data_IF_208360913462
#
_entry.id   IF_208360913462
#
_cell.length_a   1.000
_cell.length_b   1.000
_cell.length_c   1.000
_cell.angle_alpha   90.00
_cell.angle_beta   90.00
_cell.angle_gamma   90.00
#
_symmetry.space_group_name_H-M   'P 1'
#
loop_
_entity.id
_entity.type
_entity.pdbx_description
1 polymer ?
#
# COMPACT_ATOMS: atom_id res chain seq x y z
N UNK A 1 5.26 -1.95 -56.12
CA UNK A 1 5.37 -2.68 -54.52
C UNK A 1 5.21 -1.85 -53.52
N UNK A 2 4.14 -3.03 -53.09
CA UNK A 2 3.37 -2.46 -51.37
C UNK A 2 3.85 -1.34 -50.41
N UNK A 3 2.48 -1.06 -50.34
CA UNK A 3 2.91 0.01 -48.78
C UNK A 3 2.99 -1.20 -47.52
N UNK A 4 3.01 -0.49 -46.42
CA UNK A 4 2.91 1.32 -45.97
C UNK A 4 3.90 1.76 -45.05
N UNK A 5 3.34 3.26 -44.82
CA UNK A 5 3.57 4.09 -43.50
C UNK A 5 2.69 3.49 -42.70
N UNK A 6 3.23 2.92 -41.34
CA UNK A 6 2.09 2.35 -40.25
C UNK A 6 2.47 2.42 -39.03
N UNK A 7 2.30 3.54 -38.56
CA UNK A 7 1.94 3.89 -37.15
C UNK A 7 1.38 3.10 -36.27
N UNK A 8 1.90 2.46 -35.16
CA UNK A 8 1.38 0.91 -34.82
C UNK A 8 1.85 0.91 -33.50
N UNK A 9 1.16 2.12 -32.35
CA UNK A 9 0.80 1.54 -31.39
C UNK A 9 2.16 0.81 -30.26
N UNK A 10 2.67 1.52 -29.66
CA UNK A 10 3.09 1.07 -28.07
C UNK A 10 1.95 1.87 -27.06
N UNK A 11 1.17 0.35 -27.18
CA UNK A 11 -0.19 0.55 -26.24
C UNK A 11 0.37 -0.01 -25.44
N UNK A 12 0.71 1.95 -24.45
CA UNK A 12 -0.08 2.08 -23.22
C UNK A 12 -0.82 1.14 -22.76
N UNK A 13 -1.18 0.47 -21.81
CA UNK A 13 -1.85 -0.13 -20.94
C UNK A 13 -3.14 0.63 -20.62
N UNK A 14 -3.67 1.15 -21.82
CA UNK A 14 -4.55 2.25 -21.35
C UNK A 14 -6.26 1.49 -21.68
N UNK A 15 -6.11 0.43 -21.19
CA UNK A 15 -7.33 -0.34 -21.24
C UNK A 15 -8.00 -0.81 -19.53
N UNK A 16 -8.53 0.18 -19.42
CA UNK A 16 -10.20 -0.36 -18.18
C UNK A 16 -9.35 -0.64 -16.62
N UNK A 17 -9.07 0.89 -16.37
CA UNK A 17 -8.77 0.93 -14.47
C UNK A 17 -9.61 2.30 -14.19
N UNK A 18 -10.99 2.39 -14.35
CA UNK A 18 -11.68 3.51 -13.29
C UNK A 18 -10.96 3.26 -11.73
N UNK A 19 -10.11 3.18 -11.63
CA UNK A 19 -9.88 2.00 -10.45
C UNK A 19 -9.06 2.57 -9.74
N UNK A 20 -8.90 2.82 -8.48
CA UNK A 20 -8.33 3.35 -7.32
C UNK A 20 -6.70 3.32 -7.52
N UNK A 21 -5.74 3.81 -7.98
CA UNK A 21 -4.26 4.04 -8.18
C UNK A 21 -3.72 3.66 -7.35
N UNK A 22 -2.89 2.54 -7.30
CA UNK A 22 -2.06 2.01 -6.35
C UNK A 22 -1.42 2.69 -5.46
N UNK A 23 -1.11 4.30 -5.42
CA UNK A 23 -0.78 4.91 -5.21
C UNK A 23 -2.51 5.93 -3.91
N UNK A 24 -3.72 5.75 -4.05
CA UNK A 24 -4.12 5.78 -3.55
C UNK A 24 -4.65 4.45 -2.17
N UNK A 25 -4.54 3.63 -3.14
CA UNK A 25 -4.61 2.00 -1.87
C UNK A 25 -3.39 2.37 -1.09
N UNK A 26 -1.74 2.72 -1.96
CA UNK A 26 -0.93 2.87 -0.25
C UNK A 26 -1.43 3.87 0.78
N UNK A 27 -1.82 5.37 0.30
CA UNK A 27 -2.13 6.08 0.98
C UNK A 27 -3.26 5.98 2.12
N UNK A 28 -4.38 4.94 1.94
CA UNK A 28 -5.02 4.47 2.43
C UNK A 28 -4.56 3.44 3.57
N UNK A 29 -3.67 2.69 2.86
CA UNK A 29 -3.26 1.57 4.11
C UNK A 29 -2.36 2.52 4.99
N UNK A 30 -1.96 3.91 4.91
CA UNK A 30 -0.42 4.59 5.03
C UNK A 30 -1.35 5.33 6.57
N UNK A 31 -2.69 5.57 6.10
CA UNK A 31 -4.03 6.44 6.68
C UNK A 31 -4.20 5.65 8.22
N UNK A 32 -4.60 3.99 7.46
CA UNK A 32 -4.91 3.07 8.23
C UNK A 32 -3.51 2.67 9.27
N UNK A 33 -2.66 2.84 9.06
CA UNK A 33 -1.35 2.57 9.80
C UNK A 33 -1.15 3.39 10.89
N UNK A 34 -1.20 4.58 10.40
CA UNK A 34 -1.44 5.92 10.94
C UNK A 34 -2.43 6.14 12.19
N UNK A 35 -3.59 5.77 11.98
CA UNK A 35 -4.63 5.23 12.76
C UNK A 35 -4.76 4.21 14.22
N UNK A 36 -3.99 3.11 13.23
CA UNK A 36 -3.38 2.12 14.75
C UNK A 36 -2.36 2.68 14.98
N UNK A 37 -1.60 2.90 14.63
CA UNK A 37 0.04 4.16 15.60
C UNK A 37 -1.09 4.61 16.75
N UNK A 38 -2.04 5.41 16.30
CA UNK A 38 -2.60 6.49 17.56
C UNK A 38 -3.30 5.65 18.38
N UNK A 39 -4.19 4.90 17.95
CA UNK A 39 -4.46 3.42 18.85
C UNK A 39 -3.71 2.85 20.23
N UNK A 40 -2.38 2.59 19.36
CA UNK A 40 -1.76 1.57 20.12
C UNK A 40 -0.90 2.91 20.96
N UNK A 41 -0.52 4.14 20.82
CA UNK A 41 0.01 5.48 21.75
C UNK A 41 -0.61 5.29 22.90
N UNK A 42 -2.11 5.51 22.57
CA UNK A 42 -3.27 5.75 23.40
C UNK A 42 -3.35 4.77 24.53
N UNK A 43 -3.55 3.32 24.09
CA UNK A 43 -3.38 1.91 24.85
C UNK A 43 -1.97 2.12 25.95
N UNK A 44 -1.08 2.59 25.22
CA UNK A 44 0.04 2.87 26.06
C UNK A 44 0.29 3.43 27.09
N UNK A 45 -0.53 4.51 26.92
CA UNK A 45 -0.85 5.95 27.88
C UNK A 45 -1.25 5.07 29.10
N UNK A 46 -2.70 4.07 28.87
CA UNK A 46 -3.64 3.88 30.13
C UNK A 46 -2.80 2.99 31.02
N UNK A 47 -2.88 2.98 32.30
CA UNK A 47 -2.31 1.73 33.13
C UNK A 47 -2.58 1.18 33.44
N UNK A 48 -3.97 0.60 32.13
CA UNK A 48 -4.38 -0.81 32.41
C UNK A 48 -4.56 -1.14 30.95
N UNK A 49 -3.14 -1.44 30.30
CA UNK A 49 -3.01 -1.41 29.03
C UNK A 49 -3.42 -3.30 29.03
N UNK A 50 -4.65 -3.49 28.15
CA UNK A 50 -4.63 -4.52 27.51
C UNK A 50 -3.63 -5.37 26.54
N UNK A 51 -3.29 -6.22 27.32
CA UNK A 51 -1.82 -6.65 26.60
C UNK A 51 -2.09 -7.60 25.44
N UNK A 52 -3.75 -8.36 25.22
CA UNK A 52 -4.16 -9.19 24.19
C UNK A 52 -4.54 -8.06 23.59
N UNK A 53 -5.12 -6.94 23.53
CA UNK A 53 -4.98 -5.69 22.28
C UNK A 53 -3.94 -5.08 21.54
N UNK A 54 -2.86 -5.03 22.54
CA UNK A 54 -1.76 -4.23 22.30
C UNK A 54 -0.72 -5.39 21.18
N UNK A 55 -1.05 -6.70 21.59
CA UNK A 55 -0.67 -7.67 20.75
C UNK A 55 -1.26 -7.53 18.93
N UNK A 56 -2.49 -7.75 19.10
CA UNK A 56 -3.43 -7.72 18.33
C UNK A 56 -2.93 -6.42 17.09
N UNK A 57 -2.85 -5.29 17.90
CA UNK A 57 -2.74 -4.10 16.99
C UNK A 57 -0.95 -4.07 16.66
N UNK A 58 -0.30 -4.50 17.61
CA UNK A 58 1.01 -4.40 16.68
C UNK A 58 1.52 -5.35 15.71
N UNK A 59 0.52 -6.78 15.57
CA UNK A 59 0.57 -7.47 14.38
C UNK A 59 -0.42 -6.79 13.33
N UNK A 60 -1.51 -6.21 13.28
CA UNK A 60 -2.19 -5.34 12.21
C UNK A 60 -1.16 -4.38 12.17
N UNK A 61 -0.52 -3.74 12.36
CA UNK A 61 -0.05 -2.53 12.54
C UNK A 61 1.59 -3.39 11.61
N UNK A 62 2.35 -4.38 11.63
CA UNK A 62 3.08 -5.30 11.26
C UNK A 62 2.32 -5.30 9.84
N UNK A 63 1.37 -6.12 9.72
CA UNK A 63 0.63 -6.47 8.33
C UNK A 63 0.69 -5.30 7.40
N UNK A 64 -0.05 -4.67 7.98
CA UNK A 64 -0.27 -3.03 7.18
C UNK A 64 1.11 -2.44 6.71
N UNK A 65 2.47 -2.68 7.45
CA UNK A 65 3.59 -2.19 7.09
C UNK A 65 4.14 -2.99 6.08
N UNK A 66 3.95 -4.09 6.11
CA UNK A 66 4.21 -5.56 4.62
C UNK A 66 3.41 -5.06 3.59
N UNK A 67 1.82 -4.97 3.82
CA UNK A 67 1.75 -4.51 2.76
C UNK A 67 2.27 -3.29 2.00
N UNK A 68 2.40 -2.34 2.66
CA UNK A 68 2.65 -1.28 1.99
C UNK A 68 4.16 -1.13 1.38
N UNK A 69 4.68 -2.01 1.99
CA UNK A 69 6.15 -2.64 1.48
C UNK A 69 5.52 -3.13 0.12
N UNK A 70 5.12 -4.29 0.02
CA UNK A 70 4.90 -5.03 -0.68
C UNK A 70 4.32 -4.23 -1.79
N UNK A 71 3.23 -3.37 -1.86
CA UNK A 71 2.70 -2.26 -3.00
C UNK A 71 3.26 -1.65 -3.67
N UNK A 72 4.88 -1.16 -2.67
CA UNK A 72 5.54 0.03 -2.72
C UNK A 72 6.62 -1.03 -3.83
N UNK A 73 7.62 -2.10 -3.44
CA UNK A 73 8.15 -2.59 -4.44
C UNK A 73 7.46 -3.15 -5.84
N UNK A 74 6.18 -3.35 -6.00
CA UNK A 74 5.45 -3.39 -6.71
C UNK A 74 5.11 -2.19 -8.02
N UNK A 75 5.59 -0.78 -7.57
CA UNK A 75 5.26 0.22 -7.62
C UNK A 75 7.14 0.75 -8.58
N UNK A 76 8.12 0.65 -7.52
CA UNK A 76 9.18 1.05 -7.81
C UNK A 76 9.77 -0.33 -7.54
N UNK A 77 10.30 -1.15 -8.61
CA UNK A 77 10.77 -2.59 -8.71
C UNK A 77 12.24 -2.59 -7.92
N UNK A 78 13.02 -1.65 -7.43
CA UNK A 78 14.35 -1.81 -7.04
C UNK A 78 14.20 -1.46 -5.93
N UNK A 79 14.19 -1.76 -4.64
CA UNK A 79 14.51 -0.80 -3.69
C UNK A 79 14.37 -2.22 -2.29
N UNK A 80 14.61 -3.33 -2.58
CA UNK A 80 15.13 -4.35 -1.81
C UNK A 80 16.29 -5.49 -2.54
N UNK A 81 17.60 -4.97 -2.50
CA UNK A 81 18.61 -5.79 -2.28
C UNK A 81 19.43 -5.79 -1.36
#
# INVERSE_FOLDING_TARGET
>A
MNEPPGNGIGGNDEAANELVTPAMRLMDLQKKHRALDGKIDELHNYPYQNQILLQRLKKEKLLLKDAITRLKDEMIPDLNA
#
